data_IF_483513838802
#
_entry.id   IF_483513838802
#
_cell.length_a   1.000
_cell.length_b   1.000
_cell.length_c   1.000
_cell.angle_alpha   90.00
_cell.angle_beta   90.00
_cell.angle_gamma   90.00
#
_symmetry.space_group_name_H-M   'P 1'
#
loop_
_entity.id
_entity.type
_entity.pdbx_description
1 polymer ?
#
# COMPACT_ATOMS: atom_id res chain seq x y z
N UNK A 1 11.60 -39.53 -12.33
CA UNK A 1 10.77 -39.77 -10.82
C UNK A 1 9.89 -38.68 -11.24
N UNK A 2 8.37 -38.98 -10.84
CA UNK A 2 6.93 -38.29 -11.36
C UNK A 2 6.55 -38.25 -10.17
N UNK A 3 6.08 -36.60 -10.09
CA UNK A 3 5.60 -35.73 -8.75
C UNK A 3 4.28 -35.99 -8.60
N UNK A 4 3.24 -36.16 -7.82
CA UNK A 4 2.08 -36.10 -7.37
C UNK A 4 1.28 -35.23 -7.24
N UNK A 5 0.36 -34.82 -8.22
CA UNK A 5 -0.26 -33.62 -8.40
C UNK A 5 -1.35 -33.33 -7.04
N UNK A 6 -1.79 -32.37 -7.18
CA UNK A 6 -2.42 -32.31 -5.38
C UNK A 6 -3.80 -31.97 -6.47
N UNK A 7 -5.04 -32.52 -6.04
CA UNK A 7 -6.46 -32.86 -6.24
C UNK A 7 -7.05 -31.19 -6.01
N UNK A 8 -7.39 -30.11 -5.78
CA UNK A 8 -8.55 -29.36 -5.61
C UNK A 8 -9.55 -30.48 -5.51
N UNK A 9 -10.41 -30.09 -3.71
CA UNK A 9 -11.86 -30.86 -3.28
C UNK A 9 -12.56 -28.72 -3.24
N UNK A 10 -13.79 -29.07 -4.31
CA UNK A 10 -14.78 -28.82 -4.26
C UNK A 10 -15.62 -29.00 -3.34
N UNK A 11 -16.14 -27.90 -2.24
CA UNK A 11 -17.00 -28.08 -1.23
C UNK A 11 -17.87 -27.56 -1.40
N UNK A 12 -19.39 -28.23 -2.25
CA UNK A 12 -20.95 -27.67 -2.59
C UNK A 12 -21.27 -27.84 -0.76
N UNK A 13 -21.91 -26.22 -0.77
CA UNK A 13 -22.67 -26.00 0.21
C UNK A 13 -24.29 -26.14 -0.28
N UNK A 14 -24.90 -27.09 0.42
CA UNK A 14 -27.02 -27.18 -0.22
C UNK A 14 -27.41 -26.05 0.77
N UNK A 15 -28.42 -25.51 -0.29
CA UNK A 15 -29.53 -24.69 0.27
C UNK A 15 -30.64 -25.48 1.12
N UNK A 16 -30.98 -25.10 2.15
CA UNK A 16 -32.52 -25.81 2.70
C UNK A 16 -33.45 -24.89 2.83
N UNK A 17 -33.98 -25.07 1.86
CA UNK A 17 -35.57 -24.11 1.96
C UNK A 17 -36.48 -24.61 3.42
N UNK A 18 -36.73 -24.02 3.96
CA UNK A 18 -38.07 -24.11 4.94
C UNK A 18 -39.15 -23.21 4.70
N UNK A 19 -40.33 -23.74 4.16
CA UNK A 19 -41.54 -23.03 3.79
C UNK A 19 -42.03 -22.52 5.00
N UNK A 20 -42.46 -21.83 5.84
CA UNK A 20 -43.69 -21.87 7.46
C UNK A 20 -44.21 -20.46 6.52
N UNK A 21 -45.64 -21.12 6.49
CA UNK A 21 -46.78 -20.06 6.61
C UNK A 21 -47.25 -19.50 7.85
N UNK A 22 -47.02 -18.53 8.58
CA UNK A 22 -48.45 -18.36 9.42
C UNK A 22 -49.25 -16.58 9.07
N UNK A 23 -50.01 -16.95 9.58
CA UNK A 23 -51.29 -16.05 9.50
C UNK A 23 -51.16 -14.48 9.76
N UNK A 24 -51.77 -13.89 8.83
CA UNK A 24 -51.75 -12.34 9.36
C UNK A 24 -53.05 -12.07 10.85
N UNK A 25 -51.86 -11.12 11.78
CA UNK A 25 -53.22 -10.71 12.97
C UNK A 25 -52.36 -9.02 12.68
N UNK A 26 -53.42 -7.93 12.37
CA UNK A 26 -52.29 -6.21 12.38
C UNK A 26 -52.39 -5.99 13.93
N UNK A 27 -51.49 -5.76 14.33
CA UNK A 27 -50.96 -4.31 15.35
C UNK A 27 -50.12 -3.74 15.17
N UNK A 28 -50.62 -2.59 14.97
CA UNK A 28 -50.15 -1.05 14.48
C UNK A 28 -49.00 -0.45 15.43
N UNK A 29 -47.93 -0.85 15.78
CA UNK A 29 -46.96 -0.50 16.82
C UNK A 29 -46.10 0.78 16.37
N UNK A 30 -46.16 1.44 17.22
CA UNK A 30 -45.67 3.18 16.54
C UNK A 30 -44.15 3.08 16.51
N UNK A 31 -43.70 3.65 15.26
CA UNK A 31 -41.91 3.53 14.87
C UNK A 31 -41.89 4.22 16.15
N UNK A 32 -40.77 3.93 16.60
CA UNK A 32 -39.46 4.15 17.43
C UNK A 32 -38.68 4.94 16.62
N UNK A 33 -38.13 6.08 16.42
CA UNK A 33 -36.89 6.78 15.43
C UNK A 33 -35.98 5.96 15.99
N UNK A 34 -34.74 5.37 15.13
CA UNK A 34 -33.37 4.72 15.20
C UNK A 34 -32.95 5.63 15.66
N UNK A 35 -32.08 5.48 16.22
CA UNK A 35 -30.91 6.36 17.17
C UNK A 35 -30.26 6.85 16.05
N UNK A 36 -30.60 8.15 15.18
CA UNK A 36 -29.36 8.47 13.90
C UNK A 36 -27.43 8.56 14.95
N UNK A 37 -26.96 7.60 13.82
CA UNK A 37 -25.42 7.24 14.18
C UNK A 37 -24.94 8.54 14.48
N UNK A 38 -24.22 9.36 15.09
CA UNK A 38 -23.91 10.83 15.16
C UNK A 38 -22.38 10.26 14.09
N UNK A 39 -22.07 10.51 12.52
CA UNK A 39 -21.11 10.57 12.18
C UNK A 39 -20.01 11.28 13.64
N UNK A 40 -18.76 10.37 13.47
CA UNK A 40 -17.99 10.82 14.54
C UNK A 40 -17.19 11.86 13.39
N UNK A 41 -16.68 13.05 13.87
CA UNK A 41 -16.37 14.44 12.62
C UNK A 41 -14.87 13.77 12.14
N UNK A 42 -14.84 13.13 11.20
CA UNK A 42 -13.27 12.39 10.32
C UNK A 42 -12.81 14.11 10.51
N UNK A 43 -11.41 14.20 11.14
CA UNK A 43 -10.70 15.35 11.40
C UNK A 43 -10.88 15.57 9.90
N UNK A 44 -11.08 17.02 9.72
CA UNK A 44 -10.51 17.72 8.53
C UNK A 44 -9.02 17.89 8.43
N UNK A 45 -7.92 17.44 7.19
CA UNK A 45 -6.78 18.22 7.49
C UNK A 45 -6.66 19.98 7.23
N UNK A 46 -5.88 20.49 8.39
CA UNK A 46 -5.95 21.86 8.35
C UNK A 46 -4.92 22.15 7.42
N UNK A 47 -5.65 22.81 6.55
CA UNK A 47 -4.89 23.66 5.08
C UNK A 47 -3.27 24.16 5.57
N UNK A 48 -2.24 23.33 4.61
CA UNK A 48 -0.96 24.40 4.61
C UNK A 48 0.10 24.60 5.79
N UNK A 49 0.22 22.88 6.33
CA UNK A 49 1.66 22.49 6.37
C UNK A 49 2.52 22.71 5.06
N UNK A 50 3.27 23.62 4.79
CA UNK A 50 4.34 23.49 3.71
C UNK A 50 5.16 22.14 3.52
N UNK A 51 4.91 21.00 2.42
CA UNK A 51 5.39 19.85 2.52
C UNK A 51 6.98 20.34 2.85
N UNK A 52 7.95 19.88 3.57
CA UNK A 52 8.87 20.26 3.45
C UNK A 52 9.68 19.94 2.33
N UNK A 53 10.44 20.50 1.45
CA UNK A 53 11.14 20.14 0.60
C UNK A 53 12.21 19.40 0.86
N UNK A 54 12.17 18.59 0.26
CA UNK A 54 13.50 17.40 0.59
C UNK A 54 14.88 18.52 0.29
N UNK A 55 15.82 19.22 0.86
CA UNK A 55 17.15 19.65 0.97
C UNK A 55 17.94 19.21 0.02
N UNK A 56 17.88 18.24 0.07
CA UNK A 56 19.01 17.03 -0.76
C UNK A 56 17.82 16.80 -2.28
N UNK A 57 18.51 17.46 -3.37
CA UNK A 57 17.46 17.28 -5.03
C UNK A 57 17.86 16.09 -5.57
N UNK A 58 19.24 15.55 -4.85
CA UNK A 58 19.27 13.88 -5.55
C UNK A 58 18.19 12.85 -5.27
N UNK A 59 18.08 12.34 -6.82
CA UNK A 59 17.59 11.06 -6.74
C UNK A 59 16.96 10.30 -6.00
N UNK A 60 16.19 9.66 -5.12
CA UNK A 60 16.35 8.24 -4.09
C UNK A 60 17.23 7.30 -4.89
N UNK A 61 17.03 7.10 -5.98
CA UNK A 61 18.20 5.44 -6.47
C UNK A 61 19.42 6.17 -6.76
N UNK A 62 19.70 7.21 -6.12
CA UNK A 62 21.25 7.70 -6.22
C UNK A 62 22.10 8.17 -4.76
N UNK A 63 20.77 7.60 -3.70
CA UNK A 63 21.39 8.07 -2.53
C UNK A 63 22.57 6.83 -2.16
N UNK A 64 21.90 5.91 -2.11
CA UNK A 64 22.91 4.49 -1.66
C UNK A 64 23.80 4.53 -2.30
N UNK A 65 25.08 3.50 -1.54
CA UNK A 65 25.78 3.07 -2.32
C UNK A 65 25.73 1.94 -3.42
N UNK A 66 25.89 1.84 -4.48
CA UNK A 66 25.48 1.14 -5.35
C UNK A 66 26.07 -0.30 -5.42
N UNK A 67 27.31 -0.33 -5.19
CA UNK A 67 27.37 -1.88 -4.84
C UNK A 67 27.12 -2.00 -3.75
N UNK A 68 26.41 -1.73 -2.85
CA UNK A 68 25.89 -2.27 -1.69
C UNK A 68 24.67 -2.47 -2.06
N UNK A 69 23.68 -1.35 -3.11
CA UNK A 69 22.81 -1.89 -3.51
C UNK A 69 22.36 -2.93 -4.35
N UNK A 70 23.77 -3.54 -5.53
CA UNK A 70 23.76 -4.89 -6.21
C UNK A 70 23.73 -5.82 -5.29
N UNK A 71 24.82 -5.57 -4.58
CA UNK A 71 25.06 -7.07 -3.28
C UNK A 71 23.79 -7.10 -2.80
N UNK A 72 23.19 -6.18 -1.99
CA UNK A 72 21.71 -6.60 -1.17
C UNK A 72 20.59 -7.03 -2.39
N UNK A 73 20.37 -6.55 -3.47
CA UNK A 73 19.57 -6.73 -4.58
C UNK A 73 19.73 -8.11 -4.87
N UNK A 74 20.73 -8.80 -5.02
CA UNK A 74 21.25 -10.32 -5.44
C UNK A 74 21.05 -11.00 -4.82
N UNK A 75 21.52 -10.78 -3.22
CA UNK A 75 21.07 -11.63 -2.20
C UNK A 75 19.50 -11.55 -1.68
N UNK A 76 18.56 -10.34 -1.69
CA UNK A 76 17.19 -10.44 -1.54
C UNK A 76 16.22 -10.91 -2.53
N UNK A 77 16.56 -10.93 -3.39
CA UNK A 77 16.14 -11.57 -5.29
C UNK A 77 15.01 -10.14 -5.82
N UNK A 78 15.73 -9.18 -4.85
CA UNK A 78 14.66 -7.81 -5.34
C UNK A 78 15.70 -7.02 -6.75
N UNK A 79 14.69 -6.55 -7.51
CA UNK A 79 15.06 -5.99 -8.64
C UNK A 79 15.99 -4.78 -8.46
N UNK A 80 17.57 -4.58 -8.67
CA UNK A 80 18.58 -4.01 -8.22
C UNK A 80 17.60 -2.34 -8.42
N UNK A 81 16.39 -1.69 -9.51
CA UNK A 81 16.28 -0.17 -9.26
C UNK A 81 15.32 -0.24 -8.73
N UNK A 82 14.41 -1.45 -7.93
CA UNK A 82 13.57 -0.84 -6.61
C UNK A 82 14.18 -0.97 -5.08
N UNK A 83 15.62 -1.81 -5.23
CA UNK A 83 16.43 -1.74 -4.40
C UNK A 83 16.88 -0.65 -4.02
N UNK A 84 17.34 0.37 -4.86
CA UNK A 84 18.15 1.81 -5.24
C UNK A 84 16.79 2.59 -4.12
N UNK A 85 15.78 2.00 -4.84
CA UNK A 85 14.33 3.31 -4.01
C UNK A 85 14.34 3.18 -2.84
N UNK A 86 14.04 1.88 -2.45
CA UNK A 86 13.65 1.52 -1.11
C UNK A 86 15.20 1.62 -0.38
N UNK A 87 16.04 1.78 -0.50
CA UNK A 87 17.12 2.19 0.69
C UNK A 87 17.78 3.88 0.42
N UNK A 88 17.25 4.53 -0.96
CA UNK A 88 17.11 5.92 -0.84
C UNK A 88 15.72 6.44 -0.47
N UNK A 89 14.91 5.77 0.10
CA UNK A 89 13.80 6.30 0.60
C UNK A 89 13.63 6.46 2.33
N UNK A 90 15.05 4.99 2.64
CA UNK A 90 15.21 5.00 4.42
C UNK A 90 16.04 6.31 4.80
N UNK A 91 17.33 6.90 3.51
CA UNK A 91 18.29 7.47 3.56
C UNK A 91 17.47 8.75 4.27
N UNK A 92 16.53 8.93 2.84
CA UNK A 92 15.99 10.26 3.00
C UNK A 92 15.02 10.49 4.07
N UNK A 93 14.29 9.46 4.51
CA UNK A 93 13.54 9.75 5.81
C UNK A 93 14.78 9.86 7.13
N UNK A 94 15.76 9.13 7.07
CA UNK A 94 16.52 9.36 8.58
C UNK A 94 17.42 10.86 8.21
N UNK A 95 16.83 11.28 7.14
CA UNK A 95 17.80 12.63 7.03
C UNK A 95 16.45 13.91 7.17
N UNK A 96 15.24 13.39 6.81
CA UNK A 96 13.86 14.53 7.21
C UNK A 96 13.19 14.48 8.33
N UNK A 97 13.22 13.24 8.45
CA UNK A 97 12.24 12.27 10.03
C UNK A 97 12.99 11.93 11.17
N UNK A 98 14.20 12.03 11.10
CA UNK A 98 15.00 11.15 12.01
C UNK A 98 14.46 10.50 13.31
N UNK A 99 13.24 10.62 13.99
CA UNK A 99 12.57 10.06 14.84
C UNK A 99 11.87 8.97 14.08
N UNK A 100 11.99 8.82 12.76
CA UNK A 100 11.15 7.78 12.75
C UNK A 100 11.54 6.18 12.41
N UNK A 101 12.50 6.05 12.14
CA UNK A 101 13.43 4.86 11.95
C UNK A 101 13.14 3.90 11.09
N UNK A 102 12.53 4.39 9.44
CA UNK A 102 11.95 3.59 8.93
C UNK A 102 13.10 2.89 7.99
N UNK A 103 13.27 1.77 7.96
CA UNK A 103 14.39 0.60 7.22
C UNK A 103 13.87 0.71 5.90
N UNK A 104 14.76 0.23 5.20
CA UNK A 104 14.86 -0.30 3.96
C UNK A 104 14.32 -1.58 3.83
N UNK A 105 14.08 -2.37 4.58
CA UNK A 105 13.39 -3.70 4.59
C UNK A 105 12.05 -3.62 4.79
N UNK A 106 10.94 -2.62 5.58
CA UNK A 106 9.84 -2.13 5.34
C UNK A 106 9.41 -1.57 4.48
N UNK A 107 10.21 -0.87 3.69
CA UNK A 107 9.66 -0.53 2.05
C UNK A 107 9.82 -1.67 1.32
N UNK A 108 10.37 -2.48 1.60
CA UNK A 108 10.94 -3.52 0.13
C UNK A 108 9.72 -4.60 0.71
N UNK A 109 9.42 -5.08 1.76
CA UNK A 109 8.46 -5.76 2.32
C UNK A 109 7.39 -5.20 1.63
N UNK A 110 6.92 -3.63 2.15
CA UNK A 110 5.48 -3.49 1.48
C UNK A 110 5.31 -3.28 -0.05
N UNK A 111 6.64 -3.11 -0.76
CA UNK A 111 6.60 -3.41 -2.60
C UNK A 111 6.47 -4.88 -2.73
N UNK A 112 7.22 -5.63 -2.19
CA UNK A 112 6.77 -7.22 -2.46
C UNK A 112 5.49 -7.36 -2.27
N UNK A 113 4.71 -7.32 -0.80
CA UNK A 113 3.00 -7.31 -0.91
C UNK A 113 2.42 -6.97 -1.82
N UNK A 114 2.70 -5.64 -1.79
CA UNK A 114 1.72 -4.79 -3.26
C UNK A 114 1.70 -5.26 -4.78
N UNK A 115 3.17 -5.89 -5.71
CA UNK A 115 3.48 -5.58 -7.04
C UNK A 115 4.35 -6.52 -6.86
N UNK A 116 4.99 -7.28 -6.14
CA UNK A 116 6.26 -8.62 -6.13
C UNK A 116 7.48 -7.07 -6.54
N UNK A 117 7.84 -5.91 -6.08
CA UNK A 117 8.07 -5.17 -6.59
C UNK A 117 8.49 -4.30 -7.80
N UNK A 118 7.50 -4.43 -8.20
CA UNK A 118 6.84 -3.73 -9.29
C UNK A 118 7.25 -4.87 -10.69
N UNK A 119 6.51 -5.91 -10.00
CA UNK A 119 7.37 -7.07 -11.28
C UNK A 119 5.34 -8.03 -11.83
N UNK A 120 4.62 -7.90 -10.68
CA UNK A 120 3.49 -8.68 -10.88
C UNK A 120 3.15 -8.51 -12.19
N UNK A 121 2.42 -9.39 -12.55
CA UNK A 121 2.20 -10.20 -13.73
C UNK A 121 3.01 -9.65 -15.14
N UNK A 122 4.18 -9.71 -14.68
CA UNK A 122 5.08 -9.44 -16.15
C UNK A 122 5.78 -8.23 -16.29
N UNK A 123 5.17 -7.36 -15.44
CA UNK A 123 5.50 -6.24 -15.07
C UNK A 123 7.20 -5.86 -15.26
N UNK A 124 7.72 -4.33 -15.73
CA UNK A 124 9.14 -4.24 -15.30
C UNK A 124 9.32 -2.75 -15.08
N UNK A 125 10.19 -2.81 -14.44
CA UNK A 125 10.37 -0.74 -14.01
C UNK A 125 11.77 -0.30 -14.75
N UNK A 126 10.92 0.62 -15.61
CA UNK A 126 12.40 0.73 -16.63
C UNK A 126 13.85 1.49 -15.72
N UNK A 127 14.69 1.97 -16.84
CA UNK A 127 15.95 2.45 -15.99
C UNK A 127 15.69 3.76 -15.51
N UNK A 128 14.27 4.69 -15.45
CA UNK A 128 13.79 5.67 -15.08
C UNK A 128 12.96 5.56 -13.81
N UNK A 129 12.86 3.72 -13.22
CA UNK A 129 12.32 3.56 -12.35
C UNK A 129 10.89 3.60 -12.56
N UNK A 130 9.91 3.88 -13.73
CA UNK A 130 8.64 3.52 -13.90
C UNK A 130 8.09 2.40 -14.41
N UNK A 131 6.72 1.86 -13.94
CA UNK A 131 6.55 1.11 -13.83
C UNK A 131 5.89 0.35 -15.28
N UNK A 132 6.20 -0.15 -16.12
CA UNK A 132 6.07 -0.94 -17.71
C UNK A 132 5.45 -2.25 -17.60
N UNK A 133 3.88 -2.42 -18.57
CA UNK A 133 2.69 -1.27 -18.34
C UNK A 133 2.80 -0.39 -16.64
N UNK A 134 1.76 0.71 -16.97
CA UNK A 134 1.46 0.77 -15.77
C UNK A 134 0.82 -0.60 -14.71
N UNK A 135 0.99 -0.48 -13.68
CA UNK A 135 -0.05 -1.57 -12.92
C UNK A 135 -1.03 -0.65 -11.84
N UNK A 136 -2.22 -1.22 -12.32
CA UNK A 136 -3.69 -0.72 -11.59
C UNK A 136 -4.19 -1.62 -11.47
N UNK A 137 -4.44 -2.37 -9.89
CA UNK A 137 -5.26 -2.93 -9.34
C UNK A 137 -6.80 -3.11 -9.95
N UNK A 138 -7.62 -4.24 -8.89
CA UNK A 138 -9.14 -4.29 -9.50
C UNK A 138 -9.64 -2.90 -8.93
N UNK A 139 -10.66 -3.29 -9.26
CA UNK A 139 -11.94 -2.28 -8.91
C UNK A 139 -11.88 -1.89 -7.26
N UNK A 140 -11.83 -1.35 -6.13
CA UNK A 140 -12.39 -1.05 -5.08
C UNK A 140 -13.94 -1.25 -5.07
N UNK A 141 -14.80 -2.25 -5.71
CA UNK A 141 -16.48 -2.14 -5.72
C UNK A 141 -16.80 -3.28 -4.64
N UNK A 142 -16.01 -3.64 -3.19
CA UNK A 142 -16.65 -4.48 -1.85
C UNK A 142 -16.69 -5.61 -2.64
N UNK A 143 -16.49 -6.27 -3.66
CA UNK A 143 -16.51 -7.86 -4.01
C UNK A 143 -15.59 -8.13 -3.77
N UNK A 144 -14.25 -8.35 -3.55
CA UNK A 144 -13.09 -8.40 -3.17
C UNK A 144 -12.13 -7.74 -2.07
N UNK A 145 -12.89 -6.30 -1.82
CA UNK A 145 -12.08 -5.34 -1.30
C UNK A 145 -13.14 -5.06 -0.62
N UNK A 146 -12.57 -3.39 0.47
CA UNK A 146 -13.34 -2.66 0.81
C UNK A 146 -13.86 -1.55 -0.43
N UNK A 147 -14.80 -0.92 -0.70
CA UNK A 147 -15.67 -0.28 -1.25
C UNK A 147 -15.37 1.38 -0.99
N UNK A 148 -14.60 1.48 -2.20
CA UNK A 148 -14.13 2.63 -2.48
C UNK A 148 -14.04 3.58 -3.49
N UNK A 149 -15.07 4.60 -3.33
CA UNK A 149 -15.79 5.31 -4.72
C UNK A 149 -14.41 6.44 -4.88
N UNK A 150 -15.13 6.37 -6.53
CA UNK A 150 -14.22 7.39 -7.09
C UNK A 150 -13.60 8.54 -6.66
N UNK A 151 -12.53 9.29 -6.61
CA UNK A 151 -12.06 10.18 -5.53
C UNK A 151 -11.04 11.34 -6.54
N UNK A 152 -10.93 10.57 -8.10
CA UNK A 152 -10.12 11.67 -8.36
C UNK A 152 -10.59 11.95 -9.81
N UNK A 153 -11.54 11.13 -10.36
CA UNK A 153 -12.69 11.34 -11.38
C UNK A 153 -11.80 9.94 -12.83
N UNK A 154 -10.80 9.23 -12.22
CA UNK A 154 -10.09 8.21 -12.90
C UNK A 154 -9.12 8.76 -13.54
N UNK A 155 -8.47 9.62 -13.28
CA UNK A 155 -7.14 10.61 -13.85
C UNK A 155 -5.98 9.61 -13.40
N UNK A 156 -5.91 8.82 -12.01
CA UNK A 156 -4.57 8.36 -11.80
C UNK A 156 -4.94 6.53 -12.48
N UNK A 157 -6.09 6.00 -12.24
CA UNK A 157 -6.18 4.54 -12.18
C UNK A 157 -7.16 4.48 -13.31
N UNK A 158 -7.89 5.44 -14.51
CA UNK A 158 -8.62 5.15 -15.56
C UNK A 158 -10.26 4.91 -15.34
N UNK A 159 -10.58 4.83 -13.90
CA UNK A 159 -11.93 4.49 -13.40
C UNK A 159 -12.62 5.43 -12.95
N UNK A 160 -13.69 6.01 -13.11
CA UNK A 160 -14.10 7.29 -12.81
C UNK A 160 -15.85 6.84 -12.14
N UNK A 161 -15.71 5.42 -11.51
CA UNK A 161 -16.83 4.65 -10.90
C UNK A 161 -16.34 4.46 -9.39
N UNK A 162 -14.85 3.69 -9.40
CA UNK A 162 -14.25 3.35 -8.23
C UNK A 162 -12.77 3.35 -8.30
N UNK A 163 -12.54 4.25 -7.17
CA UNK A 163 -10.79 3.66 -6.53
C UNK A 163 -10.34 2.67 -7.27
N UNK A 164 -8.90 2.44 -7.28
CA UNK A 164 -8.03 1.34 -7.67
C UNK A 164 -6.75 1.75 -7.03
N UNK A 165 -6.15 0.75 -6.56
CA UNK A 165 -5.05 0.91 -6.13
C UNK A 165 -3.65 1.14 -7.25
N UNK A 166 -2.99 1.86 -7.52
CA UNK A 166 -2.16 2.49 -8.30
C UNK A 166 -0.48 2.21 -8.21
N UNK A 167 0.30 2.07 -8.91
CA UNK A 167 1.91 1.72 -9.04
C UNK A 167 2.56 0.74 -8.31
N UNK A 168 3.69 0.50 -8.24
CA UNK A 168 4.60 -0.54 -7.76
C UNK A 168 4.12 -0.43 -6.10
N UNK A 169 3.78 0.55 -5.06
CA UNK A 169 3.36 0.80 -3.91
C UNK A 169 1.66 0.63 -3.57
N UNK A 170 1.36 0.77 -4.71
CA UNK A 170 -0.41 0.25 -4.54
C UNK A 170 -1.14 1.51 -4.04
N UNK A 171 -0.84 3.08 -4.53
CA UNK A 171 -1.50 3.76 -3.45
C UNK A 171 -3.06 3.68 -4.03
N UNK A 172 -3.85 4.26 -3.24
CA UNK A 172 -5.36 4.64 -3.51
C UNK A 172 -5.36 6.20 -4.08
N UNK A 173 -6.07 6.35 -4.90
CA UNK A 173 -5.79 8.23 -5.19
C UNK A 173 -6.20 8.85 -4.11
N UNK A 174 -6.94 8.97 -3.44
CA UNK A 174 -7.29 9.94 -1.82
C UNK A 174 -6.02 9.91 -1.16
N UNK A 175 -5.42 8.61 -1.21
CA UNK A 175 -4.12 8.70 -0.29
C UNK A 175 -2.90 9.49 -0.98
N UNK A 176 -3.26 8.85 -2.33
CA UNK A 176 -2.27 9.63 -2.93
C UNK A 176 -2.43 11.38 -2.94
N UNK A 177 -3.32 11.92 -3.08
CA UNK A 177 -3.54 13.35 -3.20
C UNK A 177 -3.35 13.71 -1.73
N UNK A 178 -2.92 13.26 -0.77
CA UNK A 178 -2.47 13.61 0.37
C UNK A 178 -0.46 13.56 1.00
N UNK A 179 -0.19 12.17 -0.03
CA UNK A 179 1.13 12.03 0.55
C UNK A 179 2.12 11.99 -0.75
N UNK A 180 1.70 12.43 -1.86
CA UNK A 180 2.52 12.49 -3.30
C UNK A 180 3.57 12.79 -3.08
N UNK A 181 4.59 12.97 -3.11
CA UNK A 181 6.41 13.50 -2.85
C UNK A 181 7.27 13.03 -4.25
N UNK A 182 7.94 13.86 -4.66
CA UNK A 182 8.95 13.67 -5.86
C UNK A 182 10.09 13.28 -5.21
N UNK A 183 10.12 11.80 -5.74
CA UNK A 183 11.68 11.24 -4.63
C UNK A 183 12.77 11.34 -6.21
N UNK A 184 12.33 11.10 -7.27
CA UNK A 184 13.47 10.95 -8.55
C UNK A 184 13.67 12.19 -8.77
N UNK A 185 12.65 13.82 -8.38
CA UNK A 185 13.49 15.14 -8.65
C UNK A 185 13.40 15.74 -9.97
N UNK A 186 12.57 14.95 -10.95
CA UNK A 186 11.68 15.48 -11.88
C UNK A 186 11.10 16.84 -12.03
N UNK A 187 10.48 17.02 -10.81
CA UNK A 187 9.25 18.05 -10.39
C UNK A 187 7.95 17.74 -10.72
N UNK A 188 7.81 16.11 -10.61
CA UNK A 188 6.27 15.86 -10.95
C UNK A 188 6.31 14.67 -9.88
N UNK A 189 4.90 14.08 -9.10
CA UNK A 189 4.91 13.40 -7.99
C UNK A 189 4.04 11.92 -9.06
N UNK A 190 4.78 10.74 -9.27
CA UNK A 190 3.89 9.92 -10.29
C UNK A 190 4.02 8.45 -9.49
N UNK A 191 2.42 8.00 -9.04
CA UNK A 191 2.35 6.76 -8.43
C UNK A 191 3.20 5.45 -9.40
N UNK A 192 3.46 5.33 -10.47
CA UNK A 192 3.91 4.61 -11.47
C UNK A 192 5.35 4.50 -11.44
N UNK A 193 5.80 5.63 -10.75
CA UNK A 193 7.51 5.77 -10.33
C UNK A 193 7.59 5.43 -8.89
N UNK A 194 8.89 4.75 -9.13
CA UNK A 194 9.01 3.64 -8.17
C UNK A 194 9.92 4.78 -7.17
N UNK A 195 10.51 5.80 -7.16
CA UNK A 195 11.09 6.58 -6.47
C UNK A 195 10.46 7.72 -5.63
N UNK A 196 8.96 7.72 -6.50
CA UNK A 196 8.01 8.89 -5.68
C UNK A 196 7.26 8.19 -5.04
N UNK A 197 6.71 6.85 -4.57
CA UNK A 197 6.02 5.94 -4.46
C UNK A 197 6.42 5.39 -2.96
N UNK A 198 8.15 5.11 -3.44
CA UNK A 198 8.84 4.77 -2.10
C UNK A 198 8.45 5.97 -1.04
N UNK A 199 9.09 6.91 -1.99
CA UNK A 199 9.44 8.45 -1.09
C UNK A 199 7.69 8.52 -0.25
N UNK A 200 7.02 8.52 -1.11
CA UNK A 200 5.42 9.01 -0.45
C UNK A 200 5.26 7.63 0.18
N UNK A 201 5.32 6.36 0.19
CA UNK A 201 4.89 5.72 1.34
C UNK A 201 5.44 5.55 2.74
N UNK A 202 7.08 6.05 2.64
CA UNK A 202 8.43 6.19 3.86
C UNK A 202 7.24 7.32 4.66
N UNK A 203 6.74 8.42 3.77
CA UNK A 203 6.19 9.69 4.57
C UNK A 203 4.80 9.84 5.36
N UNK A 204 4.21 8.64 4.69
CA UNK A 204 2.60 8.19 5.17
C UNK A 204 3.28 7.24 6.29
N UNK A 205 3.84 6.31 6.72
CA UNK A 205 4.38 5.13 7.33
C UNK A 205 4.91 6.16 8.54
N UNK A 206 5.98 6.81 8.58
CA UNK A 206 6.04 7.70 9.56
C UNK A 206 5.32 8.43 10.04
N UNK A 207 4.40 9.27 9.30
CA UNK A 207 3.71 10.16 10.02
C UNK A 207 2.79 9.22 10.95
N UNK A 208 2.09 8.28 10.57
CA UNK A 208 1.18 7.32 11.14
C UNK A 208 1.72 6.79 12.54
N UNK A 209 2.90 5.72 12.00
CA UNK A 209 3.99 4.83 13.35
C UNK A 209 4.27 6.08 14.59
N UNK A 210 5.15 7.25 13.89
CA UNK A 210 5.70 7.99 14.44
C UNK A 210 7.29 7.35 14.67
N UNK A 211 7.15 6.56 15.46
CA UNK A 211 8.91 5.69 15.96
C UNK A 211 9.24 4.50 15.38
N UNK A 212 8.89 3.99 14.09
CA UNK A 212 8.71 2.62 13.41
C UNK A 212 10.11 1.35 14.15
N UNK A 213 10.84 2.17 15.11
CA UNK A 213 11.61 1.30 15.55
C UNK A 213 11.05 0.53 16.46
N UNK A 214 10.22 0.85 17.13
CA UNK A 214 9.03 0.13 18.25
C UNK A 214 7.90 -0.54 17.30
N UNK A 215 7.88 -1.66 17.92
CA UNK A 215 7.25 -2.75 17.47
C UNK A 215 5.38 -2.52 17.15
N UNK A 216 5.08 -2.33 18.42
CA UNK A 216 4.15 -1.67 18.66
C UNK A 216 3.44 0.04 17.19
N UNK A 217 3.96 1.14 17.40
CA UNK A 217 4.20 1.59 16.24
C UNK A 217 4.52 1.25 14.53
N UNK A 218 5.34 0.55 14.45
CA UNK A 218 5.59 -0.38 13.18
C UNK A 218 4.16 -0.80 13.06
N UNK A 219 3.67 -1.88 13.48
CA UNK A 219 2.69 -3.13 13.61
C UNK A 219 0.63 -1.79 13.20
N UNK A 220 1.27 -0.59 13.94
CA UNK A 220 0.14 0.46 13.59
C UNK A 220 0.42 1.08 11.97
N UNK A 221 1.25 1.24 11.51
CA UNK A 221 1.62 2.05 10.77
C UNK A 221 1.29 1.26 9.29
N UNK A 222 1.23 -0.30 9.73
CA UNK A 222 1.64 -1.28 8.32
C UNK A 222 0.14 -1.68 8.37
N UNK A 223 -0.70 -1.82 9.65
CA UNK A 223 -2.25 -1.89 9.53
C UNK A 223 -3.02 -1.02 8.97
N UNK A 224 -2.41 0.54 9.09
CA UNK A 224 -2.78 1.97 8.69
C UNK A 224 -2.60 1.39 6.92
N UNK A 225 -1.66 1.23 6.46
CA UNK A 225 -1.39 1.07 4.81
C UNK A 225 -2.53 0.04 4.30
N UNK A 226 -2.99 -1.19 5.20
CA UNK A 226 -3.92 -2.45 4.73
C UNK A 226 -4.42 -2.44 5.90
N UNK A 227 -5.41 -2.67 6.87
CA UNK A 227 -6.00 -2.97 7.95
C UNK A 227 -6.42 -4.89 7.96
N UNK A 228 -6.10 -5.73 6.78
CA UNK A 228 -6.32 -6.82 6.69
C UNK A 228 -5.24 -7.83 7.16
N UNK A 229 -5.31 -8.50 8.19
CA UNK A 229 -4.65 -9.38 9.08
C UNK A 229 -3.58 -10.18 8.22
N UNK A 230 -4.05 -10.79 7.30
CA UNK A 230 -2.83 -11.70 6.42
C UNK A 230 -2.23 -10.81 5.49
N UNK A 231 -2.44 -9.44 4.99
CA UNK A 231 -1.48 -8.64 4.52
C UNK A 231 -0.36 -7.99 5.62
N UNK A 232 -0.50 -7.85 7.12
CA UNK A 232 0.09 -7.59 7.92
C UNK A 232 1.01 -8.52 7.89
N UNK A 233 0.67 -9.94 8.28
CA UNK A 233 1.80 -10.91 8.11
C UNK A 233 2.52 -10.92 7.22
N UNK A 234 1.93 -11.05 5.81
CA UNK A 234 2.68 -11.17 4.99
C UNK A 234 3.96 -10.06 5.05
N UNK A 235 3.64 -8.83 5.02
CA UNK A 235 4.14 -7.18 5.37
C UNK A 235 5.66 -7.88 6.67
N UNK A 236 5.19 -8.43 7.73
CA UNK A 236 6.21 -8.75 8.80
C UNK A 236 6.72 -9.97 8.39
N UNK A 237 6.54 -10.63 7.64
CA UNK A 237 7.55 -11.69 6.96
C UNK A 237 8.24 -12.18 6.41
N UNK A 238 8.27 -10.76 5.37
CA UNK A 238 8.72 -10.40 4.13
C UNK A 238 9.76 -9.31 4.93
N UNK A 239 9.48 -8.30 5.55
CA UNK A 239 10.34 -7.26 6.53
C UNK A 239 11.39 -8.04 7.48
N UNK A 240 11.04 -9.27 7.82
CA UNK A 240 12.00 -9.82 8.79
C UNK A 240 12.92 -10.64 8.04
N UNK A 241 12.53 -11.34 6.45
CA UNK A 241 13.49 -12.20 5.60
C UNK A 241 14.59 -10.90 5.61
N UNK A 242 13.71 -9.90 4.50
CA UNK A 242 14.90 -8.58 4.80
C UNK A 242 15.85 -8.10 5.47
N UNK A 243 14.90 -8.02 6.71
CA UNK A 243 16.25 -7.67 7.59
C UNK A 243 17.66 -8.59 8.03
N UNK A 244 17.45 -9.95 7.77
CA UNK A 244 18.51 -11.07 7.94
C UNK A 244 19.21 -10.65 6.90
N UNK A 245 19.14 -9.84 5.72
CA UNK A 245 20.21 -9.63 4.53
C UNK A 245 21.41 -8.47 4.61
N UNK A 246 22.33 -9.33 4.58
CA UNK A 246 23.62 -8.27 5.06
C UNK A 246 24.66 -8.53 4.06
#
# INVERSE_FOLDING_TARGET
>A
MRRPGLSQRAVSLAAGLIAGVCALTGCAAAATPEPTASAVPRPQPESSAETPAIDDPRPLATRADSAWVARIAAAAGIPPRAMAAYAGGALAMAEERPGCGIGWNTLAAIGFVESEHGTIDGNVLDDEGRARPGIVGIALDGSASDAIRDTDGGVLDGDAVWDRAVGPMQFIPETWALYARDGNGDGQADPQQIDDAVLSAADYLCEIGGDLTRPDDWIAAVAAYNAHTDYNNRVADAATFYAGIR
#
